data_IF_217252794575
#
_entry.id   IF_217252794575
#
_cell.length_a   1.000
_cell.length_b   1.000
_cell.length_c   1.000
_cell.angle_alpha   90.00
_cell.angle_beta   90.00
_cell.angle_gamma   90.00
#
_symmetry.space_group_name_H-M   'P 1'
#
loop_
_entity.id
_entity.type
_entity.pdbx_description
1 polymer ?
#
# COMPACT_ATOMS: atom_id res chain seq x y z
N UNK A 1 -3.29 -10.35 24.43
CA UNK A 1 -3.49 -9.48 23.27
C UNK A 1 -2.14 -9.42 22.26
N UNK A 2 -1.83 -9.55 21.20
CA UNK A 2 -1.30 -9.02 20.89
C UNK A 2 -0.64 -7.54 19.84
N UNK A 3 0.56 -7.48 19.28
CA UNK A 3 0.44 -6.26 18.45
C UNK A 3 -0.68 -6.42 17.51
N UNK A 4 -0.76 -5.23 16.33
CA UNK A 4 -1.23 -5.27 15.12
C UNK A 4 -0.43 -6.06 14.50
N UNK A 5 0.50 -5.74 14.04
CA UNK A 5 1.27 -6.59 12.96
C UNK A 5 0.95 -8.15 13.24
N UNK A 6 1.11 -8.68 14.30
CA UNK A 6 0.85 -10.10 14.51
C UNK A 6 -1.01 -10.26 14.25
N UNK A 7 -1.61 -9.45 14.76
CA UNK A 7 -2.77 -9.89 14.55
C UNK A 7 -3.95 -9.49 13.24
N UNK A 8 -3.43 -8.65 12.29
CA UNK A 8 -3.58 -8.44 11.18
C UNK A 8 -3.90 -9.34 10.47
N UNK A 9 -2.65 -10.05 10.33
CA UNK A 9 -2.81 -11.39 9.20
C UNK A 9 -3.73 -12.48 9.60
N UNK A 10 -4.03 -12.66 10.93
CA UNK A 10 -5.03 -13.94 11.43
C UNK A 10 -6.70 -13.24 11.18
N UNK A 11 -6.83 -11.57 11.04
CA UNK A 11 -7.87 -11.12 10.76
C UNK A 11 -8.61 -11.25 9.14
N UNK A 12 -6.77 -11.24 8.35
CA UNK A 12 -7.37 -11.58 7.05
C UNK A 12 -7.05 -12.70 6.93
N UNK A 13 -7.08 -14.03 7.88
CA UNK A 13 -7.28 -15.60 7.47
C UNK A 13 -5.50 -15.94 6.83
N UNK A 14 -4.73 -15.18 7.22
CA UNK A 14 -2.90 -15.63 6.94
C UNK A 14 -2.94 -16.50 8.58
N UNK A 15 -3.24 -17.60 8.70
CA UNK A 15 -2.57 -18.31 9.64
C UNK A 15 -2.08 -19.24 9.87
N UNK A 16 -1.93 -20.33 8.99
CA UNK A 16 -0.81 -21.35 8.54
C UNK A 16 0.51 -20.96 8.58
N UNK A 17 1.44 -21.85 8.47
CA UNK A 17 2.60 -21.99 8.01
C UNK A 17 2.99 -21.85 6.25
N UNK A 18 3.51 -20.57 5.70
CA UNK A 18 3.27 -20.37 4.39
C UNK A 18 2.58 -19.55 3.62
N UNK A 19 1.35 -18.74 4.73
CA UNK A 19 0.10 -17.79 4.32
C UNK A 19 1.07 -16.73 4.20
N UNK A 20 0.52 -16.04 3.17
CA UNK A 20 0.98 -14.37 3.19
C UNK A 20 -0.21 -13.35 3.15
N UNK A 21 0.23 -12.16 3.71
CA UNK A 21 -0.70 -11.21 3.86
C UNK A 21 0.04 -9.77 3.05
N UNK A 22 -0.65 -8.93 2.55
CA UNK A 22 -0.37 -7.45 2.80
C UNK A 22 -1.41 -6.56 3.38
N UNK A 23 -0.81 -5.68 3.87
CA UNK A 23 -1.64 -4.84 4.47
C UNK A 23 -1.25 -3.22 3.97
N UNK A 24 -2.36 -2.61 3.77
CA UNK A 24 -2.46 -1.38 3.06
C UNK A 24 -2.70 -0.10 4.23
N UNK A 25 -2.67 -0.03 4.89
CA UNK A 25 -3.08 0.93 5.93
C UNK A 25 -2.58 2.42 5.86
N UNK A 26 -2.05 3.25 6.48
CA UNK A 26 -1.31 4.56 6.72
C UNK A 26 -0.01 4.04 6.24
N UNK A 27 1.18 3.36 7.30
CA UNK A 27 1.75 2.78 6.41
C UNK A 27 1.47 1.01 5.61
N UNK A 28 2.14 -0.09 5.71
CA UNK A 28 2.09 -1.24 5.01
C UNK A 28 3.13 -1.83 4.82
N UNK A 29 2.42 -3.31 5.19
CA UNK A 29 3.60 -4.51 5.45
C UNK A 29 3.10 -5.44 4.30
N UNK A 30 4.13 -6.72 3.90
CA UNK A 30 4.21 -8.17 3.71
C UNK A 30 4.71 -8.86 4.87
N UNK A 31 3.23 -9.90 4.90
CA UNK A 31 3.94 -10.67 6.34
C UNK A 31 3.59 -12.04 5.53
N UNK A 32 4.74 -13.17 6.18
CA UNK A 32 4.76 -14.92 5.74
C UNK A 32 4.38 -15.17 7.25
N UNK A 33 3.47 -16.13 7.13
CA UNK A 33 3.66 -17.18 8.25
C UNK A 33 4.74 -18.21 8.13
N UNK A 34 5.82 -18.22 9.32
CA UNK A 34 7.11 -18.95 9.26
C UNK A 34 7.14 -19.61 10.15
N UNK A 35 7.41 -21.17 10.37
CA UNK A 35 7.62 -22.04 11.59
C UNK A 35 8.62 -21.54 12.41
N UNK A 36 10.06 -20.72 11.79
CA UNK A 36 11.22 -20.00 12.78
C UNK A 36 11.55 -18.50 12.85
N UNK A 37 12.64 -18.10 13.87
CA UNK A 37 12.42 -16.87 13.40
C UNK A 37 13.61 -16.43 12.62
N UNK A 38 13.35 -15.45 11.68
CA UNK A 38 14.02 -15.44 10.62
C UNK A 38 14.61 -14.12 10.51
N UNK A 39 15.47 -13.72 9.85
CA UNK A 39 16.14 -12.13 9.55
C UNK A 39 17.02 -11.87 8.64
N UNK A 40 16.93 -10.61 7.43
CA UNK A 40 17.26 -10.50 6.61
C UNK A 40 17.91 -9.17 6.89
N UNK A 41 19.03 -8.38 7.84
CA UNK A 41 19.83 -7.45 7.36
C UNK A 41 19.72 -7.08 6.03
N UNK A 42 19.99 -7.36 5.22
CA UNK A 42 20.20 -6.87 3.65
C UNK A 42 19.00 -6.40 3.34
N UNK A 43 17.81 -6.62 3.48
CA UNK A 43 16.30 -6.41 3.30
C UNK A 43 16.01 -5.80 4.36
N UNK A 44 16.13 -5.63 5.60
CA UNK A 44 15.78 -5.26 7.02
C UNK A 44 14.10 -5.64 7.22
N UNK A 45 14.23 -6.80 6.75
CA UNK A 45 13.31 -7.91 7.33
C UNK A 45 13.38 -8.52 8.31
N UNK A 46 12.93 -8.77 9.26
CA UNK A 46 12.62 -9.93 10.61
C UNK A 46 11.20 -10.55 10.64
N UNK A 47 11.50 -11.88 11.04
CA UNK A 47 10.63 -12.75 11.86
C UNK A 47 9.93 -12.15 13.39
N UNK A 48 8.75 -11.81 13.73
CA UNK A 48 8.13 -11.19 14.94
C UNK A 48 7.64 -12.44 15.11
N UNK A 49 7.00 -12.64 16.60
CA UNK A 49 6.18 -13.57 17.29
C UNK A 49 5.03 -13.65 16.43
N UNK A 50 4.40 -14.74 16.14
CA UNK A 50 2.97 -15.08 15.50
C UNK A 50 1.91 -14.29 16.57
N UNK A 51 0.42 -15.01 16.41
CA UNK A 51 -0.28 -14.32 17.13
C UNK A 51 -0.43 -16.00 17.77
N UNK A 52 -0.15 -17.24 17.02
CA UNK A 52 0.15 -18.96 17.67
C UNK A 52 1.57 -18.46 18.18
N UNK A 53 1.98 -18.58 19.54
CA UNK A 53 2.92 -18.84 19.80
C UNK A 53 4.23 -19.60 19.47
N UNK A 54 4.44 -20.52 18.40
CA UNK A 54 4.78 -21.85 17.86
C UNK A 54 5.05 -21.51 16.44
N UNK A 55 4.48 -19.72 15.87
CA UNK A 55 5.05 -19.43 14.89
C UNK A 55 5.96 -17.64 14.68
N UNK A 56 5.69 -18.00 13.83
CA UNK A 56 6.23 -16.34 13.57
C UNK A 56 5.75 -15.48 12.64
N UNK A 57 5.72 -14.26 12.07
CA UNK A 57 5.31 -13.60 10.99
C UNK A 57 6.84 -12.76 10.60
N UNK A 58 7.09 -13.53 9.59
CA UNK A 58 7.93 -12.96 8.40
C UNK A 58 8.12 -11.54 7.92
N UNK A 59 8.54 -10.17 7.99
CA UNK A 59 7.38 -9.04 8.04
C UNK A 59 8.73 -7.86 7.66
N UNK A 60 7.90 -7.42 6.28
CA UNK A 60 8.53 -6.02 5.82
C UNK A 60 7.65 -4.80 5.67
N UNK A 61 8.28 -4.21 6.33
CA UNK A 61 7.07 -2.82 6.17
C UNK A 61 7.77 -1.68 5.32
N UNK A 62 6.73 -0.99 4.83
CA UNK A 62 6.54 -0.09 3.86
C UNK A 62 6.62 1.57 4.45
N UNK A 63 6.65 2.26 5.05
CA UNK A 63 6.72 3.54 6.48
C UNK A 63 5.59 4.85 5.30
N UNK A 64 5.16 4.31 4.01
CA UNK A 64 3.78 5.36 3.76
C UNK A 64 3.17 4.61 2.55
N UNK A 65 1.74 3.69 2.99
CA UNK A 65 1.16 3.46 2.26
C UNK A 65 0.20 4.13 1.19
N UNK A 66 -1.23 3.73 1.88
CA UNK A 66 -2.33 5.03 1.70
C UNK A 66 -2.52 6.23 2.20
N UNK A 67 -1.08 6.41 2.78
CA UNK A 67 -0.65 8.00 3.37
C UNK A 67 -0.15 8.84 2.39
N UNK A 68 0.64 7.84 0.87
CA UNK A 68 0.45 8.34 -0.55
C UNK A 68 -0.78 9.12 -0.74
N UNK A 69 -1.62 8.10 -1.00
CA UNK A 69 -3.05 8.20 -1.66
C UNK A 69 -3.61 9.63 -0.44
N UNK A 70 -3.86 9.58 0.56
CA UNK A 70 -4.01 10.99 1.31
C UNK A 70 -3.43 11.93 0.74
N UNK A 71 -2.14 11.88 0.90
CA UNK A 71 -1.21 13.18 0.25
C UNK A 71 -1.89 13.54 -1.44
N UNK A 72 -1.82 12.47 -2.36
CA UNK A 72 -2.94 13.08 -2.96
C UNK A 72 -4.23 13.71 -3.10
N UNK A 73 -5.20 12.91 -2.14
CA UNK A 73 -6.19 13.61 -1.72
C UNK A 73 -5.78 15.13 -1.33
N UNK A 74 -4.92 15.43 -0.97
CA UNK A 74 -4.87 16.68 0.51
C UNK A 74 -4.21 17.92 -1.00
N UNK A 75 -2.96 17.12 -1.46
CA UNK A 75 -2.18 18.32 -2.19
C UNK A 75 -2.33 18.25 -3.56
N UNK A 76 -3.21 17.24 -4.14
CA UNK A 76 -3.47 17.58 -5.88
C UNK A 76 -4.97 17.13 -6.04
N UNK A 77 -6.35 16.65 -5.35
CA UNK A 77 -7.21 16.94 -5.33
C UNK A 77 -8.20 17.71 -4.61
N UNK A 78 -7.91 18.08 -3.43
CA UNK A 78 -8.82 18.57 -2.86
C UNK A 78 -8.68 19.93 -2.71
N UNK A 79 -7.54 20.91 -3.07
CA UNK A 79 -7.03 22.11 -3.06
C UNK A 79 -7.85 22.59 -4.17
N UNK A 80 -8.19 22.10 -5.24
CA UNK A 80 -9.34 22.61 -6.27
C UNK A 80 -10.29 22.66 -5.98
N UNK A 81 -11.36 21.84 -5.07
CA UNK A 81 -12.22 21.40 -4.76
C UNK A 81 -12.64 21.92 -3.34
N UNK A 82 -11.72 22.18 -2.91
CA UNK A 82 -11.83 23.09 -1.42
C UNK A 82 -12.06 24.79 -1.64
N UNK A 83 -11.15 25.00 -3.37
CA UNK A 83 -11.67 26.29 -3.69
C UNK A 83 -12.98 26.54 -4.07
N UNK A 84 -12.94 25.41 -4.95
CA UNK A 84 -14.89 25.26 -4.94
C UNK A 84 -15.62 25.32 -4.73
N UNK A 85 -15.46 24.69 -3.58
CA UNK A 85 -16.83 24.42 -2.25
C UNK A 85 -16.62 25.34 -1.21
N UNK A 86 -15.88 26.62 -1.01
CA UNK A 86 -15.65 27.71 -0.57
C UNK A 86 -16.85 28.69 -1.31
N UNK A 87 -16.53 28.60 -2.61
CA UNK A 87 -17.14 29.23 -3.39
C UNK A 87 -18.41 29.24 -3.83
N UNK A 88 -18.73 27.92 -3.80
CA UNK A 88 -20.42 26.89 -4.60
C UNK A 88 -20.39 26.58 -3.61
N UNK A 89 -20.27 25.66 -2.89
CA UNK A 89 -20.74 24.62 -1.77
C UNK A 89 -21.98 25.50 -1.23
N UNK A 90 -22.71 24.45 -1.41
CA UNK A 90 -23.88 24.74 0.02
C UNK A 90 -23.59 24.59 1.26
N UNK A 91 -24.03 25.15 2.42
CA UNK A 91 -23.33 25.06 3.76
C UNK A 91 -24.05 23.79 4.30
N UNK A 92 -24.73 22.94 3.59
CA UNK A 92 -25.08 21.82 4.45
C UNK A 92 -24.50 20.32 3.98
N UNK A 93 -23.16 20.16 3.19
CA UNK A 93 -22.37 19.16 3.21
C UNK A 93 -21.32 19.12 3.77
N UNK A 94 -21.36 18.38 5.17
CA UNK A 94 -20.12 18.30 5.75
C UNK A 94 -18.71 18.08 5.36
N UNK A 95 -17.43 18.92 5.68
CA UNK A 95 -16.49 18.25 5.04
C UNK A 95 -15.88 17.38 5.64
N UNK A 96 -16.52 16.48 6.36
CA UNK A 96 -15.84 14.79 6.49
C UNK A 96 -17.10 13.89 5.35
N UNK A 97 -18.10 14.43 5.27
CA UNK A 97 -18.70 13.56 4.02
C UNK A 97 -18.53 13.68 2.80
N UNK A 98 -17.78 14.73 2.33
CA UNK A 98 -16.96 15.38 1.66
C UNK A 98 -15.46 14.47 1.05
N UNK A 99 -15.06 14.08 2.67
CA UNK A 99 -13.76 13.48 2.29
C UNK A 99 -13.98 12.07 2.33
N UNK A 100 -14.89 11.93 2.77
CA UNK A 100 -15.44 10.11 2.60
C UNK A 100 -15.61 9.66 1.10
N UNK A 101 -16.41 11.14 0.59
CA UNK A 101 -16.41 10.36 -0.68
C UNK A 101 -15.46 10.36 -1.78
N UNK A 102 -14.31 10.99 -1.57
CA UNK A 102 -13.42 11.35 -2.06
C UNK A 102 -12.05 10.12 -2.58
N UNK A 103 -12.37 9.19 -1.34
CA UNK A 103 -11.85 8.00 -1.90
C UNK A 103 -12.37 7.15 -2.69
N UNK A 104 -13.72 7.29 -2.70
CA UNK A 104 -14.31 6.55 -3.70
C UNK A 104 -14.56 7.08 -5.42
N UNK A 105 -14.33 8.47 -5.41
CA UNK A 105 -13.94 9.59 -6.50
C UNK A 105 -12.37 8.78 -7.04
N UNK A 106 -11.52 8.92 -6.22
CA UNK A 106 -10.17 8.74 -6.55
C UNK A 106 -10.18 7.43 -7.22
N UNK A 107 -10.88 6.08 -6.64
CA UNK A 107 -11.07 4.62 -7.42
C UNK A 107 -11.85 4.48 -8.69
N UNK A 108 -12.56 5.64 -8.95
CA UNK A 108 -13.25 6.20 -10.30
C UNK A 108 -12.60 6.60 -11.16
N UNK A 109 -11.03 7.54 -10.98
CA UNK A 109 -10.29 8.24 -11.57
C UNK A 109 -9.33 7.23 -12.22
N UNK A 110 -8.80 6.47 -11.23
CA UNK A 110 -7.98 5.33 -11.52
C UNK A 110 -8.16 4.50 -12.25
N UNK A 111 -9.70 3.89 -12.40
CA UNK A 111 -9.99 3.15 -13.15
C UNK A 111 -9.90 3.52 -14.58
N UNK A 112 -10.23 4.99 -14.99
CA UNK A 112 -10.38 5.43 -16.27
C UNK A 112 -9.01 5.44 -16.86
N UNK A 113 -7.54 5.21 -16.42
CA UNK A 113 -6.54 5.50 -16.54
C UNK A 113 -5.95 3.84 -17.04
N UNK A 114 -5.14 3.56 -18.23
CA UNK A 114 -4.51 2.53 -18.07
C UNK A 114 -3.56 2.44 -17.88
N UNK A 115 -3.60 0.54 -17.60
CA UNK A 115 -2.07 0.28 -16.62
C UNK A 115 -0.81 0.85 -17.36
N UNK A 116 -0.26 1.04 -15.96
CA UNK A 116 1.31 2.01 -16.27
C UNK A 116 1.43 3.39 -16.42
N UNK A 117 -0.24 3.54 -16.25
CA UNK A 117 -0.43 5.38 -15.69
C UNK A 117 0.37 5.91 -16.68
N UNK A 118 0.32 5.56 -18.18
CA UNK A 118 0.51 6.34 -19.64
C UNK A 118 2.38 6.48 -19.53
N UNK A 119 3.18 5.61 -18.22
CA UNK A 119 4.47 5.20 -18.56
C UNK A 119 4.98 6.38 -17.24
N UNK A 120 4.41 6.68 -16.36
CA UNK A 120 4.22 7.85 -15.27
C UNK A 120 4.79 6.63 -13.90
N UNK A 121 5.63 6.84 -13.18
CA UNK A 121 6.50 6.02 -12.20
C UNK A 121 6.52 6.80 -11.19
N UNK A 122 5.86 5.86 -10.33
CA UNK A 122 5.84 6.92 -8.36
C UNK A 122 6.82 5.92 -7.55
N UNK A 123 7.52 6.79 -6.90
CA UNK A 123 8.26 6.46 -5.59
C UNK A 123 7.75 6.46 -4.60
N UNK A 124 6.65 5.10 -3.62
CA UNK A 124 6.42 5.67 -2.34
C UNK A 124 6.88 6.17 -0.95
N UNK A 125 7.54 6.86 -1.15
CA UNK A 125 8.67 6.91 0.00
C UNK A 125 8.77 8.58 0.30
N UNK A 126 7.28 9.13 0.97
CA UNK A 126 7.55 10.59 0.92
C UNK A 126 7.61 10.51 2.69
N UNK A 127 7.46 9.75 3.35
CA UNK A 127 8.77 9.64 4.88
C UNK A 127 9.85 8.94 5.02
N UNK A 128 10.82 8.86 3.48
CA UNK A 128 11.92 7.68 3.90
C UNK A 128 11.10 6.26 3.73
N UNK A 129 12.14 5.19 3.87
CA UNK A 129 11.87 4.26 3.43
C UNK A 129 12.15 2.77 4.18
N UNK A 130 11.94 2.05 4.69
CA UNK A 130 12.38 1.01 5.51
C UNK A 130 12.80 -0.38 5.39
N UNK A 131 11.88 -0.72 4.07
CA UNK A 131 12.23 -2.49 3.66
C UNK A 131 11.55 -2.34 1.89
N UNK A 132 12.47 -2.77 1.21
CA UNK A 132 13.37 -3.96 1.46
C UNK A 132 14.73 -3.38 1.39
N UNK A 133 14.96 -1.70 1.60
CA UNK A 133 16.47 -1.16 1.74
C UNK A 133 15.97 -0.03 3.03
N UNK A 134 16.50 0.14 3.72
CA UNK A 134 16.94 1.53 4.54
C UNK A 134 17.41 2.82 4.06
N UNK A 135 16.41 3.68 4.21
CA UNK A 135 16.90 4.93 3.89
C UNK A 135 16.13 5.97 4.57
N UNK A 136 16.24 6.91 5.60
CA UNK A 136 15.42 7.88 6.10
C UNK A 136 15.19 8.94 5.34
N UNK A 137 16.17 9.11 4.43
CA UNK A 137 16.32 10.38 3.66
C UNK A 137 15.85 9.82 2.28
N UNK A 138 14.86 8.97 1.85
CA UNK A 138 14.24 8.74 0.83
C UNK A 138 12.93 9.67 0.13
N UNK A 139 12.75 10.11 -0.61
CA UNK A 139 11.74 10.89 -0.87
C UNK A 139 10.70 10.37 -1.96
N UNK A 140 9.60 11.03 -1.97
CA UNK A 140 8.92 10.72 -3.06
C UNK A 140 9.12 11.57 -4.35
N UNK A 141 9.24 10.66 -5.48
CA UNK A 141 9.26 11.25 -7.61
C UNK A 141 8.58 10.74 -8.01
N UNK A 142 8.12 11.44 -9.02
CA UNK A 142 7.50 10.76 -9.98
C UNK A 142 8.63 11.18 -11.42
N UNK A 143 8.66 9.93 -12.11
CA UNK A 143 9.77 9.76 -13.03
C UNK A 143 8.66 9.94 -14.43
N UNK A 144 9.19 10.15 -15.38
CA UNK A 144 8.88 10.05 -16.76
C UNK A 144 7.63 10.81 -17.19
N UNK A 145 7.15 12.34 -16.37
CA UNK A 145 6.35 13.28 -17.05
C UNK A 145 6.36 14.08 -18.08
N UNK A 146 5.51 13.78 -19.01
CA UNK A 146 5.56 14.27 -20.09
C UNK A 146 4.33 15.33 -20.56
N UNK A 147 4.16 15.86 -21.69
CA UNK A 147 3.36 16.74 -22.11
C UNK A 147 1.66 16.63 -21.87
N UNK A 148 1.33 14.81 -22.26
CA UNK A 148 -0.16 14.58 -22.03
C UNK A 148 -0.29 13.93 -20.71
N UNK A 149 0.93 14.06 -20.02
CA UNK A 149 0.38 13.50 -18.50
C UNK A 149 -0.22 14.15 -18.06
N UNK A 150 -1.49 14.00 -17.36
CA UNK A 150 -1.99 14.85 -16.56
C UNK A 150 -1.95 13.95 -14.81
N UNK A 151 -3.31 15.38 -14.16
CA UNK A 151 -3.56 14.73 -12.36
C UNK A 151 -3.61 13.70 -12.52
N UNK A 152 -4.88 12.84 -13.31
CA UNK A 152 -5.23 11.52 -13.29
C UNK A 152 -4.05 10.28 -13.86
N UNK A 153 -3.25 10.90 -14.49
CA UNK A 153 -2.05 9.61 -14.44
C UNK A 153 -1.11 9.60 -13.11
N UNK A 154 -1.03 11.19 -12.80
CA UNK A 154 -0.24 10.97 -11.05
C UNK A 154 -1.11 10.38 -10.03
N UNK A 155 -2.59 10.33 -10.44
CA UNK A 155 -3.00 9.62 -9.16
C UNK A 155 -2.99 8.21 -9.00
N UNK A 156 -3.15 7.49 -10.47
CA UNK A 156 -2.85 6.33 -10.84
C UNK A 156 -1.68 5.48 -10.75
N UNK A 157 -0.60 6.82 -10.94
CA UNK A 157 0.87 6.11 -10.81
C UNK A 157 1.47 5.97 -9.15
N UNK A 158 0.83 7.06 -8.17
CA UNK A 158 1.01 6.89 -7.01
C UNK A 158 0.18 5.39 -6.36
N UNK A 159 -0.64 5.02 -6.40
CA UNK A 159 -1.48 3.49 -6.46
C UNK A 159 -1.02 2.81 -7.14
N UNK A 160 -0.30 2.65 -8.23
CA UNK A 160 0.53 1.61 -9.11
C UNK A 160 2.20 1.52 -8.49
N UNK A 161 2.54 2.88 -7.60
CA UNK A 161 4.15 3.22 -7.00
C UNK A 161 3.72 1.98 -5.63
N UNK A 162 2.45 2.44 -4.68
CA UNK A 162 2.75 1.49 -4.32
C UNK A 162 2.81 -0.14 -3.92
N UNK A 163 1.69 -0.58 -4.86
CA UNK A 163 1.51 -2.05 -5.04
C UNK A 163 2.63 -2.36 -6.03
N UNK A 164 3.53 -1.83 -6.77
CA UNK A 164 4.93 -2.42 -7.06
C UNK A 164 6.24 -2.50 -5.82
N UNK A 165 5.99 -1.48 -5.10
CA UNK A 165 6.39 -1.74 -3.22
C UNK A 165 6.20 -3.20 -2.65
N UNK A 166 5.31 -3.24 -3.06
CA UNK A 166 4.42 -4.49 -1.91
C UNK A 166 4.71 -5.48 -2.64
N UNK A 167 4.67 -5.35 -3.98
CA UNK A 167 5.42 -6.47 -4.89
C UNK A 167 6.81 -6.86 -4.52
N UNK A 168 7.35 -6.13 -4.72
CA UNK A 168 9.26 -6.01 -4.44
C UNK A 168 9.41 -6.79 -2.78
N UNK A 169 8.49 -6.20 -1.88
CA UNK A 169 8.45 -6.81 -0.71
C UNK A 169 8.86 -7.84 -0.58
N UNK A 170 7.13 -8.30 -1.48
CA UNK A 170 6.86 -10.09 -1.77
C UNK A 170 7.79 -11.08 -2.19
N UNK A 171 8.57 -10.26 -3.64
CA UNK A 171 9.00 -11.28 -3.80
C UNK A 171 11.00 -11.26 -3.02
N UNK A 172 11.04 -10.19 -2.47
CA UNK A 172 12.19 -10.74 -0.80
C UNK A 172 11.59 -11.62 -0.31
N UNK A 173 10.54 -11.63 0.14
CA UNK A 173 10.45 -12.73 1.33
C UNK A 173 10.24 -14.07 0.50
N UNK A 174 9.57 -13.91 -0.12
CA UNK A 174 9.46 -15.62 -1.50
C UNK A 174 10.69 -16.12 -1.09
N UNK A 175 12.11 -15.38 -1.62
CA UNK A 175 13.42 -16.04 -1.60
C UNK A 175 14.20 -17.00 -0.33
N UNK A 176 13.45 -16.31 1.01
CA UNK A 176 13.22 -17.28 1.76
C UNK A 176 12.34 -18.05 2.70
N UNK A 177 10.94 -17.82 2.05
CA UNK A 177 9.78 -18.63 2.27
C UNK A 177 9.17 -19.28 1.69
N UNK A 178 9.78 -19.68 0.06
CA UNK A 178 9.52 -20.64 -0.55
C UNK A 178 9.01 -21.51 -0.74
N UNK A 179 10.03 -22.34 0.22
CA UNK A 179 9.83 -23.50 0.89
C UNK A 179 8.70 -24.10 1.99
N UNK A 180 8.24 -22.67 2.57
CA UNK A 180 6.62 -23.13 3.17
C UNK A 180 5.85 -22.82 2.70
N UNK A 181 5.85 -21.74 1.41
CA UNK A 181 4.49 -21.74 0.75
C UNK A 181 3.54 -23.19 0.12
N UNK A 182 2.51 -22.96 0.56
CA UNK A 182 1.55 -24.33 0.23
C UNK A 182 0.71 -23.14 -0.85
N UNK A 183 0.24 -22.60 -1.00
CA UNK A 183 -0.58 -21.42 -1.79
C UNK A 183 0.11 -19.95 -2.49
N UNK A 184 -0.43 -20.06 -3.84
CA UNK A 184 -0.11 -19.07 -4.17
C UNK A 184 -1.10 -17.48 -4.13
N UNK A 185 -2.02 -17.75 -2.99
CA UNK A 185 -2.88 -17.05 -2.53
C UNK A 185 -2.39 -16.20 -1.62
N UNK A 186 -2.35 -14.96 -1.62
CA UNK A 186 -1.83 -13.33 -0.86
C UNK A 186 -2.92 -12.71 -0.39
N UNK A 187 -3.67 -12.54 0.55
CA UNK A 187 -4.24 -11.77 1.15
C UNK A 187 -4.00 -10.26 1.58
N UNK A 188 -5.27 -9.42 0.99
CA UNK A 188 -4.92 -8.32 1.19
C UNK A 188 -5.97 -7.67 1.80
N UNK A 189 -6.09 -6.62 2.51
CA UNK A 189 -6.20 -5.84 3.35
C UNK A 189 -6.08 -4.52 4.06
N UNK A 190 -6.22 -4.25 5.08
CA UNK A 190 -6.41 -2.34 5.41
C UNK A 190 -7.61 -1.94 4.41
N UNK A 191 -7.40 -0.22 4.23
CA UNK A 191 -8.21 0.59 3.62
C UNK A 191 -7.79 0.68 2.30
N UNK A 192 -6.58 0.26 1.66
CA UNK A 192 -6.09 -0.28 0.34
C UNK A 192 -7.25 -1.35 -0.41
N UNK A 193 -7.77 -1.84 0.97
CA UNK A 193 -8.42 -3.40 0.16
C UNK A 193 -9.77 -3.06 0.34
N UNK A 194 -10.25 -1.70 0.67
CA UNK A 194 -11.78 -1.83 0.28
C UNK A 194 -11.91 -1.09 -1.12
N UNK A 195 -10.96 -0.81 -1.68
CA UNK A 195 -11.24 0.00 -3.06
C UNK A 195 -11.51 -1.78 -4.35
N UNK A 196 -11.74 -1.34 -5.04
CA UNK A 196 -11.94 -2.72 -6.23
C UNK A 196 -10.96 -2.57 -7.43
N UNK A 197 -10.68 -1.59 -8.03
CA UNK A 197 -9.50 -1.29 -8.74
C UNK A 197 -7.95 -1.22 -8.22
N UNK A 198 -8.14 -0.91 -6.76
CA UNK A 198 -6.61 -0.90 -6.49
C UNK A 198 -6.39 -2.50 -6.08
N UNK A 199 -7.09 -3.38 -5.42
CA UNK A 199 -7.44 -4.86 -5.59
C UNK A 199 -6.61 -5.38 -7.43
N UNK A 200 -7.24 -4.89 -7.98
CA UNK A 200 -7.03 -5.53 -9.36
C UNK A 200 -5.51 -4.97 -9.77
N UNK A 201 -5.35 -3.73 -9.17
CA UNK A 201 -3.81 -3.20 -9.83
C UNK A 201 -2.91 -4.43 -9.06
N UNK A 202 -3.55 -4.14 -7.56
CA UNK A 202 -2.59 -5.13 -6.56
C UNK A 202 -2.30 -6.66 -7.18
N UNK A 203 -3.38 -7.44 -8.08
CA UNK A 203 -3.33 -8.35 -8.52
C UNK A 203 -3.04 -8.82 -9.87
N UNK A 204 -2.71 -7.87 -10.69
CA UNK A 204 -2.27 -7.41 -12.13
C UNK A 204 -0.80 -7.09 -11.96
N UNK A 205 -0.16 -7.43 -10.50
CA UNK A 205 1.46 -6.39 -10.43
C UNK A 205 1.69 -7.62 -9.97
#
# INVERSE_FOLDING_TARGET
GGGDASLIGVGAGAVEIGDAHIYSGTSGWVGTVVPEQMVDTGAMMAAIVGANPETFNYFGELETSNKCVGWVKDHLALDEIGVFLKRYGNATDSLEQVEFNMYDYLEEVIDTIPAGSNGVIFTPWLHGNRCPFEDPNAAGMFFNIRLNVGKTELIRAVVEGICFHMRWMLERQELKTTKYQKSKTVRFCGGGALGETTCQILADI
#
